data_IF_953318760399
#
_entry.id   IF_953318760399
#
_cell.length_a   1.000
_cell.length_b   1.000
_cell.length_c   1.000
_cell.angle_alpha   90.00
_cell.angle_beta   90.00
_cell.angle_gamma   90.00
#
_symmetry.space_group_name_H-M   'P 1'
#
loop_
_entity.id
_entity.type
_entity.pdbx_description
1 polymer ?
#
# COMPACT_ATOMS: atom_id res chain seq x y z
N UNK A 1 -11.49 -11.81 -14.39
CA UNK A 1 -11.78 -10.65 -13.97
C UNK A 1 -10.18 -10.13 -14.42
N UNK A 2 -8.61 -10.79 -13.69
CA UNK A 2 -7.52 -10.28 -14.53
C UNK A 2 -7.58 -9.38 -15.99
N UNK A 3 -8.21 -10.17 -16.69
CA UNK A 3 -7.59 -9.88 -18.30
C UNK A 3 -8.82 -8.88 -18.58
N UNK A 4 -9.94 -8.34 -17.82
CA UNK A 4 -10.81 -7.88 -18.15
C UNK A 4 -10.22 -6.07 -17.70
N UNK A 5 -9.39 -6.36 -16.09
CA UNK A 5 -8.87 -5.11 -15.74
C UNK A 5 -7.47 -4.35 -16.95
N UNK A 6 -6.66 -5.87 -17.14
CA UNK A 6 -5.58 -5.64 -18.25
C UNK A 6 -5.67 -4.66 -19.10
N UNK A 7 -6.98 -5.06 -19.42
CA UNK A 7 -7.77 -4.41 -21.15
C UNK A 7 -8.40 -3.08 -20.88
N UNK A 8 -8.80 -3.13 -19.19
CA UNK A 8 -9.21 -1.37 -19.27
C UNK A 8 -8.11 -1.01 -18.86
N UNK A 9 -7.00 -1.13 -18.26
CA UNK A 9 -5.88 -0.13 -17.95
C UNK A 9 -5.02 -0.22 -19.59
N UNK A 10 -4.68 -0.92 -20.75
CA UNK A 10 -4.09 -1.28 -21.73
C UNK A 10 -5.03 0.04 -22.55
N UNK A 11 -6.62 0.05 -22.69
CA UNK A 11 -7.39 0.51 -23.76
C UNK A 11 -7.04 2.15 -22.81
N UNK A 12 -6.70 2.95 -21.89
CA UNK A 12 -7.06 4.01 -21.18
C UNK A 12 -5.82 4.86 -21.62
N UNK A 13 -4.87 4.40 -21.91
CA UNK A 13 -3.64 5.39 -22.49
C UNK A 13 -2.43 4.43 -23.09
N UNK A 14 -2.85 3.23 -23.65
CA UNK A 14 -1.90 2.23 -24.63
C UNK A 14 -0.65 1.95 -23.63
N UNK A 15 0.13 1.91 -21.94
CA UNK A 15 0.62 1.97 -21.57
C UNK A 15 1.08 0.76 -20.58
N UNK A 16 1.47 -0.02 -20.14
CA UNK A 16 1.78 -1.25 -19.38
C UNK A 16 0.81 -1.08 -18.85
N UNK A 17 0.48 -2.72 -18.50
CA UNK A 17 -0.61 -3.08 -17.70
C UNK A 17 -0.11 -3.11 -16.42
N UNK A 18 1.33 -3.36 -16.16
CA UNK A 18 1.76 -3.30 -14.85
C UNK A 18 2.85 -2.47 -14.37
N UNK A 19 2.44 -1.90 -13.04
CA UNK A 19 3.51 -1.45 -12.68
C UNK A 19 4.38 -2.34 -11.49
N UNK A 20 5.76 -1.91 -11.71
CA UNK A 20 6.79 -3.07 -11.27
C UNK A 20 7.53 -1.97 -9.93
N UNK A 21 7.39 -2.35 -9.13
CA UNK A 21 8.20 -1.45 -7.74
C UNK A 21 9.62 -2.34 -6.70
N UNK A 22 10.02 -1.89 -6.76
CA UNK A 22 11.37 -2.50 -5.57
C UNK A 22 10.52 -2.36 -3.96
N UNK A 23 10.72 -3.37 -3.25
CA UNK A 23 9.99 -3.03 -1.77
C UNK A 23 10.90 -3.89 -1.27
N UNK A 24 11.10 -3.31 0.31
CA UNK A 24 11.71 -4.12 0.93
C UNK A 24 10.36 -5.06 1.79
N UNK A 25 10.96 -6.37 1.93
CA UNK A 25 10.09 -7.36 2.61
C UNK A 25 10.70 -7.62 3.96
N UNK A 26 10.76 -9.06 4.25
CA UNK A 26 11.06 -9.76 5.70
C UNK A 26 12.63 -9.65 5.51
N UNK A 27 13.15 -9.78 6.96
CA UNK A 27 15.19 -9.66 7.29
C UNK A 27 15.68 -8.11 5.68
N UNK A 28 14.50 -7.76 5.63
CA UNK A 28 15.53 -6.44 4.63
C UNK A 28 15.50 -6.64 3.34
N UNK A 29 15.26 -8.14 3.07
CA UNK A 29 14.97 -8.71 1.89
C UNK A 29 14.18 -7.73 0.63
N UNK A 30 15.06 -7.57 -0.79
CA UNK A 30 14.15 -6.71 -1.50
C UNK A 30 13.82 -7.73 -2.14
N UNK A 31 12.20 -7.26 -2.84
CA UNK A 31 11.79 -8.33 -3.88
C UNK A 31 11.01 -7.49 -4.34
N UNK A 32 10.17 -7.55 -5.77
CA UNK A 32 9.55 -6.89 -6.97
C UNK A 32 7.85 -6.52 -6.27
N UNK A 33 7.67 -5.72 -5.97
CA UNK A 33 5.76 -5.42 -5.56
C UNK A 33 5.05 -5.01 -7.11
N UNK A 34 4.47 -6.22 -7.67
CA UNK A 34 3.53 -6.00 -8.87
C UNK A 34 2.11 -5.23 -8.42
N UNK A 35 1.79 -4.63 -8.81
CA UNK A 35 0.22 -3.89 -9.11
C UNK A 35 -0.28 -3.73 -11.04
N UNK A 36 -1.79 -3.70 -10.73
CA UNK A 36 -2.21 -2.96 -11.95
C UNK A 36 -1.84 -1.16 -12.06
N UNK A 37 -1.29 -1.17 -13.00
CA UNK A 37 -0.75 0.45 -13.08
C UNK A 37 -2.25 1.32 -12.99
N UNK A 38 -2.03 2.13 -12.19
CA UNK A 38 -3.09 2.95 -12.06
C UNK A 38 -2.70 4.89 -12.35
N UNK A 39 -1.74 4.93 -12.80
CA UNK A 39 -1.31 6.10 -12.79
C UNK A 39 -0.83 6.20 -14.52
N UNK A 40 -0.63 7.53 -14.69
CA UNK A 40 -0.09 7.86 -16.65
C UNK A 40 1.54 6.99 -16.66
N UNK A 41 2.03 6.63 -17.57
CA UNK A 41 3.70 6.16 -17.46
C UNK A 41 4.41 7.29 -17.31
N UNK A 42 5.52 6.58 -16.89
CA UNK A 42 6.38 7.81 -16.08
C UNK A 42 6.02 8.62 -15.42
N UNK A 43 5.22 8.26 -14.34
CA UNK A 43 4.83 9.12 -13.54
C UNK A 43 6.26 9.42 -12.56
N UNK A 44 6.53 8.92 -12.30
CA UNK A 44 7.97 8.60 -11.04
C UNK A 44 9.26 8.75 -11.55
N UNK A 45 8.97 8.70 -13.13
CA UNK A 45 10.53 9.47 -13.67
C UNK A 45 10.46 10.98 -14.10
N UNK A 46 8.95 11.43 -14.05
CA UNK A 46 8.24 13.05 -14.23
C UNK A 46 8.68 13.80 -12.56
N UNK A 47 8.22 13.11 -11.73
CA UNK A 47 7.87 13.89 -10.22
C UNK A 47 8.26 13.29 -9.68
N UNK A 48 9.46 11.86 -9.36
CA UNK A 48 10.27 11.11 -8.33
C UNK A 48 9.07 10.20 -7.63
N UNK A 49 9.69 9.44 -6.99
CA UNK A 49 9.33 8.88 -6.07
C UNK A 49 8.36 9.27 -4.33
N UNK A 50 7.20 9.83 -5.30
CA UNK A 50 6.55 10.34 -4.32
C UNK A 50 5.36 10.01 -3.69
N UNK A 51 4.30 9.60 -2.82
CA UNK A 51 3.27 8.74 -2.51
C UNK A 51 1.67 9.58 -3.23
N UNK A 52 1.01 9.01 -3.44
CA UNK A 52 0.14 10.04 -4.28
C UNK A 52 -0.65 10.15 -3.20
N UNK A 53 -1.18 11.69 -3.56
CA UNK A 53 -1.85 12.80 -3.38
C UNK A 53 -3.49 12.26 -3.85
N UNK A 54 -4.63 12.48 -2.62
CA UNK A 54 -5.90 12.39 -2.82
C UNK A 54 -6.70 12.76 -4.19
N UNK A 55 -6.56 13.86 -4.75
CA UNK A 55 -6.45 14.17 -6.26
C UNK A 55 -5.40 14.04 -7.17
N UNK A 56 -4.65 13.10 -7.07
CA UNK A 56 -3.19 13.45 -7.64
C UNK A 56 -3.92 13.48 -9.29
N UNK A 57 -3.39 14.10 -9.91
CA UNK A 57 -3.46 14.23 -11.38
C UNK A 57 -2.88 13.29 -12.19
N UNK A 58 -1.78 12.16 -11.63
CA UNK A 58 -1.20 11.36 -12.48
C UNK A 58 -2.22 10.14 -12.35
N UNK A 59 -2.98 10.32 -11.58
CA UNK A 59 -3.93 9.14 -11.59
C UNK A 59 -5.09 8.76 -12.98
N UNK A 60 -4.99 7.98 -13.54
CA UNK A 60 -5.74 8.00 -14.84
C UNK A 60 -7.03 7.62 -14.14
N UNK A 61 -8.16 7.71 -15.25
CA UNK A 61 -9.83 7.32 -15.18
C UNK A 61 -10.01 6.03 -14.80
N UNK A 62 -9.41 4.67 -15.07
CA UNK A 62 -9.19 3.55 -14.92
C UNK A 62 -8.50 3.47 -13.30
N UNK A 63 -7.71 4.36 -13.36
CA UNK A 63 -6.91 4.03 -12.18
C UNK A 63 -7.34 5.04 -10.77
N UNK A 64 -8.73 5.44 -10.66
CA UNK A 64 -9.08 5.90 -9.72
C UNK A 64 -10.05 4.97 -9.41
N UNK A 65 -11.04 4.30 -10.20
CA UNK A 65 -11.58 2.95 -9.87
C UNK A 65 -10.92 1.92 -9.06
N UNK A 66 -9.47 1.31 -9.93
CA UNK A 66 -8.99 0.50 -9.81
C UNK A 66 -8.39 0.91 -7.53
N UNK A 67 -8.14 2.17 -7.58
CA UNK A 67 -7.54 2.57 -5.91
C UNK A 67 -8.92 2.67 -5.15
N UNK A 68 -9.46 3.18 -5.78
CA UNK A 68 -11.35 2.91 -4.50
C UNK A 68 -11.62 1.13 -4.46
N UNK A 69 -11.38 0.86 -5.06
CA UNK A 69 -11.82 -0.88 -5.14
C UNK A 69 -10.81 -1.50 -4.23
N UNK A 70 -9.30 -1.18 -4.38
CA UNK A 70 -7.56 -1.74 -3.95
C UNK A 70 -8.14 -2.89 -5.10
N UNK A 71 -8.77 -2.86 -6.38
CA UNK A 71 -7.80 -3.97 -7.21
C UNK A 71 -6.81 -3.43 -7.96
N UNK A 72 -6.37 -2.52 -7.78
CA UNK A 72 -4.47 -2.34 -8.14
C UNK A 72 -3.60 -3.18 -7.50
N UNK A 73 -4.39 -3.89 -6.38
CA UNK A 73 -3.12 -4.35 -5.38
C UNK A 73 -3.47 -6.16 -5.54
N UNK A 74 -4.31 -6.49 -6.30
CA UNK A 74 -4.38 -7.80 -6.81
C UNK A 74 -3.33 -8.71 -7.02
N UNK A 75 -2.38 -7.91 -8.05
CA UNK A 75 -1.09 -8.74 -8.54
C UNK A 75 -0.54 -8.68 -7.07
N UNK A 76 -0.38 -8.60 -5.92
CA UNK A 76 0.25 -8.82 -4.89
C UNK A 76 0.24 -9.94 -4.31
N UNK A 77 -0.90 -10.34 -4.84
CA UNK A 77 -1.08 -11.70 -4.53
C UNK A 77 -0.30 -13.12 -5.18
N UNK A 78 0.34 -12.39 -6.07
CA UNK A 78 1.62 -13.25 -6.41
C UNK A 78 2.66 -12.97 -5.52
N UNK A 79 2.69 -11.87 -4.81
CA UNK A 79 4.31 -11.92 -4.01
C UNK A 79 3.67 -12.65 -3.06
N UNK A 80 2.05 -12.97 -2.42
CA UNK A 80 1.89 -13.68 -1.50
C UNK A 80 2.05 -15.28 -1.71
N UNK A 81 2.05 -15.75 -2.63
CA UNK A 81 2.08 -17.03 -3.49
C UNK A 81 3.65 -17.72 -2.89
N UNK A 82 4.31 -16.43 -3.69
CA UNK A 82 5.63 -16.22 -3.27
C UNK A 82 6.63 -16.53 -2.76
N UNK A 83 5.75 -15.96 -1.34
CA UNK A 83 6.38 -15.97 0.24
C UNK A 83 6.97 -14.78 0.25
N UNK A 84 7.31 -14.06 -0.77
CA UNK A 84 7.50 -12.33 -0.21
C UNK A 84 6.53 -11.80 0.75
N UNK A 85 5.39 -12.04 0.74
CA UNK A 85 4.40 -10.69 1.54
C UNK A 85 3.64 -12.25 2.57
N UNK A 86 2.36 -11.32 3.42
CA UNK A 86 1.25 -12.46 3.44
C UNK A 86 0.18 -11.45 3.30
N UNK A 87 -1.13 -11.89 3.52
CA UNK A 87 -2.33 -11.45 3.69
C UNK A 87 -2.41 -10.04 4.43
N UNK A 88 -1.73 -10.45 5.77
CA UNK A 88 -1.30 -9.34 7.19
C UNK A 88 -0.19 -9.17 7.56
N UNK A 89 0.30 -7.91 7.64
CA UNK A 89 1.98 -7.79 7.70
C UNK A 89 1.95 -5.89 7.84
N UNK A 90 2.77 -5.44 8.49
CA UNK A 90 3.57 -4.23 8.27
C UNK A 90 3.25 -3.62 6.35
N UNK A 91 2.90 -2.67 6.31
CA UNK A 91 3.38 -2.46 4.70
C UNK A 91 4.14 -2.08 3.97
N UNK A 92 5.26 -2.76 3.01
CA UNK A 92 5.90 -2.62 2.43
C UNK A 92 6.27 -1.16 2.42
N UNK A 93 7.26 -0.75 2.14
CA UNK A 93 7.82 0.36 1.52
C UNK A 93 9.21 0.29 0.58
N UNK A 94 9.26 1.46 -0.10
CA UNK A 94 10.19 1.25 -1.36
C UNK A 94 11.01 1.56 -0.71
N UNK A 95 12.49 0.62 -1.42
CA UNK A 95 14.00 0.59 -0.93
C UNK A 95 14.33 2.54 -0.71
N UNK A 96 13.73 3.37 -1.01
CA UNK A 96 14.80 5.07 -1.07
C UNK A 96 13.89 4.77 0.03
N UNK A 97 12.52 5.21 0.28
CA UNK A 97 11.89 5.33 1.64
C UNK A 97 12.62 4.78 3.08
N UNK A 98 12.97 3.60 2.79
CA UNK A 98 13.29 2.98 3.70
C UNK A 98 14.29 3.44 4.37
N UNK A 99 15.91 3.40 3.46
CA UNK A 99 17.17 4.48 3.54
C UNK A 99 17.08 5.57 4.23
N UNK A 100 15.73 6.31 4.00
CA UNK A 100 15.65 7.53 4.51
C UNK A 100 15.10 7.31 5.76
N UNK A 101 14.44 6.26 6.40
CA UNK A 101 13.40 6.24 7.10
C UNK A 101 14.49 5.97 8.47
N UNK A 102 15.28 4.57 8.30
CA UNK A 102 16.47 4.34 8.92
C UNK A 102 17.01 5.25 9.25
N UNK A 103 17.60 6.12 8.72
CA UNK A 103 18.44 7.62 8.66
C UNK A 103 17.66 8.24 10.05
N UNK A 104 16.07 8.66 9.97
CA UNK A 104 15.22 9.41 11.04
C UNK A 104 14.84 8.54 12.54
N UNK A 105 14.87 7.45 11.96
CA UNK A 105 14.32 6.19 12.90
C UNK A 105 15.07 4.97 13.22
N UNK A 106 16.09 5.02 13.78
CA UNK A 106 17.12 3.88 14.09
C UNK A 106 16.32 2.36 14.23
N UNK A 107 14.95 2.58 14.91
CA UNK A 107 14.21 0.95 15.00
C UNK A 107 13.82 0.69 14.16
N UNK A 108 13.81 1.61 12.74
CA UNK A 108 12.84 1.55 11.20
C UNK A 108 12.68 -0.08 11.16
N UNK A 109 13.73 -1.03 11.40
CA UNK A 109 14.10 -1.94 10.08
C UNK A 109 13.51 -3.15 11.27
N UNK A 110 13.13 -3.03 13.02
CA UNK A 110 12.52 -3.87 13.53
C UNK A 110 10.75 -4.10 13.03
N UNK A 111 10.82 -3.54 11.78
CA UNK A 111 9.10 -4.11 11.26
C UNK A 111 9.28 -5.03 10.20
N UNK A 112 10.41 -5.37 10.20
CA UNK A 112 11.02 -6.29 9.07
C UNK A 112 11.39 -7.58 9.57
N UNK A 113 11.73 -7.87 10.58
CA UNK A 113 11.08 -9.11 11.47
C UNK A 113 10.09 -10.25 10.97
N UNK A 114 8.91 -9.43 10.47
CA UNK A 114 7.90 -10.92 10.46
C UNK A 114 7.46 -10.05 8.48
N UNK A 115 7.25 -11.01 7.66
CA UNK A 115 6.51 -10.50 6.40
C UNK A 115 5.83 -9.48 6.16
N UNK A 116 5.72 -8.43 5.14
CA UNK A 116 4.88 -7.71 4.96
C UNK A 116 4.02 -8.09 4.33
N UNK A 117 2.86 -7.14 4.42
CA UNK A 117 1.32 -7.82 4.50
C UNK A 117 0.98 -6.58 3.14
N UNK A 118 -0.51 -6.67 2.76
CA UNK A 118 -1.84 -6.32 1.78
C UNK A 118 -2.35 -5.61 2.69
N UNK A 119 -2.58 -6.01 3.95
CA UNK A 119 -3.06 -5.05 4.90
C UNK A 119 -2.28 -5.54 6.45
N UNK A 120 -3.10 -4.19 7.73
CA UNK A 120 -2.05 -4.58 9.24
C UNK A 120 -2.54 -3.76 9.72
N UNK A 121 -2.29 -3.75 10.98
CA UNK A 121 -2.74 -3.12 12.04
C UNK A 121 -2.60 -1.12 11.31
N UNK A 122 -1.88 -0.89 11.52
CA UNK A 122 -1.26 1.07 11.03
C UNK A 122 -2.23 0.72 9.85
N UNK A 123 -2.68 -0.15 8.88
CA UNK A 123 -3.72 0.63 7.60
C UNK A 123 -5.15 0.16 7.93
N UNK A 124 -5.13 -1.01 9.03
CA UNK A 124 -7.10 -0.62 9.93
C UNK A 124 -6.84 0.40 10.74
N UNK A 125 -6.29 0.50 11.71
CA UNK A 125 -6.63 1.32 12.83
C UNK A 125 -5.39 2.64 12.51
N UNK A 126 -4.83 2.77 11.70
CA UNK A 126 -3.78 4.43 11.33
C UNK A 126 -4.92 5.27 10.57
N UNK A 127 -4.50 6.58 10.74
CA UNK A 127 -5.10 7.41 9.78
C UNK A 127 -3.76 7.79 8.77
N UNK A 128 -3.99 8.30 7.20
CA UNK A 128 -3.41 8.80 6.68
C UNK A 128 -1.97 10.04 6.67
N UNK A 129 -2.40 10.94 7.87
CA UNK A 129 -1.80 11.55 8.93
C UNK A 129 -0.78 11.46 9.54
N UNK A 130 -1.33 10.31 9.83
CA UNK A 130 -0.33 9.30 11.13
C UNK A 130 0.97 9.79 10.86
N UNK A 131 1.90 9.95 11.80
CA UNK A 131 3.33 9.91 11.71
C UNK A 131 3.90 8.64 11.45
N UNK A 132 5.30 8.82 11.08
CA UNK A 132 5.81 7.69 10.60
C UNK A 132 6.06 6.41 11.96
N UNK A 133 6.82 7.35 12.99
CA UNK A 133 6.57 6.86 14.29
C UNK A 133 5.63 6.21 14.78
N UNK A 134 4.81 6.64 14.31
CA UNK A 134 3.19 6.10 15.11
C UNK A 134 2.69 4.57 14.23
N UNK A 135 2.66 5.01 13.06
CA UNK A 135 3.06 3.64 11.89
C UNK A 135 3.91 2.32 12.28
N UNK A 136 4.94 3.44 13.04
CA UNK A 136 6.22 2.01 13.26
C UNK A 136 5.28 1.74 14.41
N UNK A 137 5.26 2.35 15.40
CA UNK A 137 4.37 1.31 16.62
C UNK A 137 2.87 0.59 16.07
N UNK A 138 1.97 0.73 15.53
CA UNK A 138 1.43 -0.39 14.75
C UNK A 138 2.28 -1.39 14.67
N UNK A 139 3.33 -1.43 13.75
CA UNK A 139 3.97 -2.38 13.03
C UNK A 139 4.72 -3.78 13.77
N UNK A 140 5.49 -2.51 15.01
CA UNK A 140 6.07 -3.50 15.63
C UNK A 140 5.34 -4.08 16.82
N UNK A 141 3.76 -3.55 17.05
CA UNK A 141 2.86 -4.16 18.00
C UNK A 141 2.56 -5.49 17.34
N UNK A 142 1.61 -5.57 15.99
CA UNK A 142 2.28 -6.59 15.01
C UNK A 142 2.51 -7.56 15.07
N UNK A 143 4.13 -7.36 15.21
CA UNK A 143 5.51 -8.43 14.95
C UNK A 143 5.37 -9.16 16.13
N UNK A 144 4.94 -8.48 17.49
CA UNK A 144 4.98 -9.12 18.74
C UNK A 144 3.59 -9.92 18.76
N UNK A 145 2.79 -9.82 18.30
CA UNK A 145 1.40 -10.43 18.55
C UNK A 145 0.84 -10.62 17.88
N UNK A 146 1.46 -11.58 16.59
CA UNK A 146 0.92 -12.07 15.40
C UNK A 146 0.09 -13.12 15.69
N UNK A 147 -0.50 -13.34 14.84
CA UNK A 147 -1.82 -14.61 15.33
C UNK A 147 -2.81 -14.79 14.54
N UNK A 148 -3.27 -16.29 14.01
CA UNK A 148 -3.93 -16.38 12.99
C UNK A 148 -5.41 -15.36 13.35
N UNK A 149 -6.12 -15.13 14.49
CA UNK A 149 -7.09 -14.84 14.81
C UNK A 149 -7.08 -13.00 14.84
N UNK A 150 -5.49 -12.90 14.88
CA UNK A 150 -5.34 -11.24 14.96
C UNK A 150 -5.47 -10.99 13.32
N UNK A 151 -4.69 -12.11 11.98
CA UNK A 151 -4.72 -11.87 10.72
C UNK A 151 -6.40 -12.03 10.25
N UNK A 152 -7.25 -13.22 10.76
CA UNK A 152 -8.50 -12.98 10.35
C UNK A 152 -9.41 -11.53 10.23
N UNK A 153 -9.07 -11.39 11.94
CA UNK A 153 -10.06 -10.38 11.77
C UNK A 153 -9.40 -8.74 11.19
N UNK A 154 -8.47 -8.82 10.78
CA UNK A 154 -7.55 -7.44 10.17
C UNK A 154 -8.10 -7.93 8.86
N UNK A 155 -8.24 -8.94 8.22
CA UNK A 155 -8.59 -9.28 7.06
C UNK A 155 -10.00 -9.01 6.97
N UNK A 156 -11.06 -9.50 7.59
CA UNK A 156 -12.15 -9.13 7.73
C UNK A 156 -12.63 -7.18 7.88
N UNK A 157 -12.52 -6.73 8.62
CA UNK A 157 -11.78 -5.20 9.24
C UNK A 157 -11.29 -4.26 8.16
N UNK A 158 -10.70 -4.75 6.93
CA UNK A 158 -9.91 -4.25 5.47
C UNK A 158 -10.50 -4.31 5.16
N UNK A 159 -11.48 -5.85 4.43
CA UNK A 159 -12.75 -5.59 3.65
C UNK A 159 -13.86 -4.42 3.77
N UNK A 160 -14.26 -4.44 5.20
CA UNK A 160 -15.24 -4.02 5.57
C UNK A 160 -14.83 -2.27 5.81
N UNK A 161 -13.86 -2.21 6.03
CA UNK A 161 -13.00 -0.04 5.74
C UNK A 161 -13.30 -0.19 3.84
N UNK A 162 -13.01 -1.06 3.04
CA UNK A 162 -13.12 -0.63 1.53
C UNK A 162 -14.36 -0.93 1.05
N UNK A 163 -15.65 -1.61 1.75
CA UNK A 163 -16.10 -1.32 1.04
C UNK A 163 -17.55 -0.59 1.57
N UNK A 164 -16.92 -0.18 2.92
CA UNK A 164 -17.95 0.88 3.47
C UNK A 164 -17.72 2.51 3.01
N UNK A 165 -16.70 2.54 1.88
CA UNK A 165 -15.96 3.59 1.14
C UNK A 165 -15.64 4.56 2.57
N UNK A 166 -14.91 4.42 3.53
CA UNK A 166 -14.14 4.54 4.68
C UNK A 166 -12.96 4.81 4.23
N UNK A 167 -12.39 4.08 2.84
CA UNK A 167 -10.85 3.60 2.57
C UNK A 167 -10.81 5.02 1.83
N UNK A 168 -11.67 6.15 1.50
CA UNK A 168 -11.33 7.37 1.11
C UNK A 168 -11.28 8.49 2.33
N UNK A 169 -12.01 8.31 2.76
CA UNK A 169 -12.17 9.47 4.17
C UNK A 169 -10.47 8.88 4.69
N UNK A 170 -10.04 7.94 5.00
CA UNK A 170 -8.85 7.62 6.17
C UNK A 170 -7.64 8.31 4.68
N UNK A 171 -7.90 8.69 3.33
CA UNK A 171 -6.44 8.73 2.37
C UNK A 171 -6.73 10.44 2.06
N UNK A 172 -7.61 10.87 3.04
CA UNK A 172 -7.08 12.23 3.14
C UNK A 172 -8.26 13.65 2.69
N UNK A 173 -9.53 12.92 2.48
CA UNK A 173 -10.53 14.13 1.93
C UNK A 173 -11.05 14.51 2.64
N UNK A 174 -10.71 14.42 4.40
CA UNK A 174 -11.47 15.75 5.55
C UNK A 174 -10.50 16.68 6.07
N UNK A 175 -9.43 17.33 4.82
CA UNK A 175 -8.47 18.51 5.33
C UNK A 175 -10.08 19.96 4.87
N UNK A 176 -11.09 19.76 4.96
CA UNK A 176 -11.84 21.10 4.51
C UNK A 176 -13.01 21.30 5.92
N UNK A 177 -12.37 20.71 7.15
CA UNK A 177 -13.58 21.26 8.02
C UNK A 177 -12.49 22.46 9.33
N UNK A 178 -11.63 22.29 9.00
CA UNK A 178 -11.04 23.34 10.03
C UNK A 178 -10.37 24.34 9.87
N UNK A 179 -11.03 25.16 9.04
CA UNK A 179 -10.94 27.04 8.61
C UNK A 179 -11.91 27.39 8.46
N UNK A 180 -12.07 27.60 9.75
CA UNK A 180 -13.55 29.12 10.40
C UNK A 180 -13.07 28.82 11.59
#
# INVERSE_FOLDING_TARGET
MWGIIALAVKLNDGGPVFYRQERVGKDGRVFTGLKFRSMVPDSEQKWGAVPAAANDPRITKVGKILRATAMDELPQLWSIFRGDMSFVGPRPEWVELVKKFRAEIPSFDLRHQVRPGLTGLAQVYGHSEMSRRHKLRYDLLYARRQSFWLDLRLVLLSFAATFSGRWERRAGKFSRRRQR
#
